data_IF_820260438948
#
_entry.id   IF_820260438948
#
_cell.length_a   1.000
_cell.length_b   1.000
_cell.length_c   1.000
_cell.angle_alpha   90.00
_cell.angle_beta   90.00
_cell.angle_gamma   90.00
#
_symmetry.space_group_name_H-M   'P 1'
#
loop_
_entity.id
_entity.type
_entity.pdbx_description
1 polymer ?
#
# COMPACT_ATOMS: atom_id res chain seq x y z
N UNK A 1 -6.93 15.36 2.33
CA UNK A 1 -6.85 15.35 0.94
C UNK A 1 -7.02 13.14 1.18
N UNK A 2 -8.12 12.85 1.32
CA UNK A 2 -8.77 11.18 0.90
C UNK A 2 -7.73 10.51 0.12
N UNK A 3 -7.27 9.25 1.03
CA UNK A 3 -6.80 8.43 -0.01
C UNK A 3 -5.21 8.80 -0.51
N UNK A 4 -4.23 10.17 -0.41
CA UNK A 4 -3.35 10.03 -0.68
C UNK A 4 -2.16 9.32 -1.26
N UNK A 5 -1.91 9.17 -2.37
CA UNK A 5 -0.56 8.17 -2.41
C UNK A 5 0.47 8.59 -2.35
N UNK A 6 0.94 8.75 -1.11
CA UNK A 6 2.63 8.83 -1.04
C UNK A 6 3.74 8.00 -1.03
N UNK A 7 3.43 6.91 -0.83
CA UNK A 7 4.65 6.08 -1.33
C UNK A 7 3.50 4.29 -1.49
N UNK A 8 4.85 4.16 -2.63
CA UNK A 8 4.08 3.05 -3.29
C UNK A 8 5.31 2.01 -3.58
N UNK A 9 4.85 0.82 -3.32
CA UNK A 9 6.32 -0.14 -3.84
C UNK A 9 6.32 -0.42 -5.52
N UNK A 10 7.63 0.09 -5.62
CA UNK A 10 7.58 0.22 -7.29
C UNK A 10 8.46 -0.81 -7.87
N UNK A 11 8.60 -1.22 -9.03
CA UNK A 11 9.65 -2.57 -9.14
C UNK A 11 9.25 -2.01 -10.78
N UNK A 12 11.01 -2.94 -11.36
CA UNK A 12 11.53 -2.89 -12.92
C UNK A 12 10.18 -3.56 -13.37
N UNK A 13 9.61 -3.39 -14.47
CA UNK A 13 8.40 -4.28 -15.30
C UNK A 13 8.81 -5.07 -15.82
N UNK A 14 9.86 -5.76 -16.33
CA UNK A 14 10.45 -6.90 -16.86
C UNK A 14 10.31 -7.67 -15.60
N UNK A 15 10.92 -7.58 -14.71
CA UNK A 15 11.52 -8.15 -13.44
C UNK A 15 10.01 -8.71 -12.41
N UNK A 16 9.46 -7.86 -12.52
CA UNK A 16 7.40 -8.18 -12.02
C UNK A 16 7.23 -8.88 -12.87
N UNK A 17 6.96 -9.08 -14.51
CA UNK A 17 6.45 -9.88 -15.01
C UNK A 17 7.35 -11.26 -15.04
N UNK A 18 8.67 -11.26 -14.70
CA UNK A 18 9.16 -12.25 -14.87
C UNK A 18 9.06 -13.29 -13.17
N UNK A 19 8.62 -12.16 -12.22
CA UNK A 19 9.04 -13.12 -10.95
C UNK A 19 7.46 -12.72 -10.28
N UNK A 20 6.23 -12.97 -10.81
CA UNK A 20 4.93 -12.85 -9.93
C UNK A 20 4.78 -13.48 -9.06
N UNK A 21 5.39 -14.65 -8.86
CA UNK A 21 5.02 -15.01 -7.45
C UNK A 21 5.89 -14.52 -6.51
N UNK A 22 7.01 -14.42 -6.68
CA UNK A 22 8.03 -13.13 -5.50
C UNK A 22 7.41 -12.01 -5.31
N UNK A 23 6.79 -11.34 -6.13
CA UNK A 23 6.23 -10.34 -6.42
C UNK A 23 4.90 -10.49 -4.95
N UNK A 24 4.06 -11.10 -5.55
CA UNK A 24 3.13 -11.84 -4.55
C UNK A 24 3.00 -12.26 -3.18
N UNK A 25 4.26 -13.04 -3.01
CA UNK A 25 5.07 -13.17 -1.53
C UNK A 25 5.44 -11.50 -1.10
N UNK A 26 6.05 -11.05 -1.85
CA UNK A 26 6.17 -10.04 -0.74
C UNK A 26 4.62 -9.34 -0.36
N UNK A 27 4.04 -8.71 -1.58
CA UNK A 27 2.68 -8.27 -1.16
C UNK A 27 1.84 -8.99 0.43
N UNK A 28 1.43 -10.64 0.12
CA UNK A 28 1.06 -11.09 1.74
C UNK A 28 1.92 -11.49 2.67
N UNK A 29 3.07 -10.90 2.91
CA UNK A 29 4.04 -10.75 3.65
C UNK A 29 3.75 -9.26 4.65
N UNK A 30 3.56 -8.33 3.26
CA UNK A 30 3.07 -6.69 4.07
C UNK A 30 2.08 -6.71 4.26
N UNK A 31 0.69 -7.41 3.92
CA UNK A 31 -0.55 -7.44 4.41
C UNK A 31 -0.96 -8.25 5.82
N UNK A 32 0.10 -8.84 5.27
CA UNK A 32 0.32 -9.57 7.14
C UNK A 32 1.00 -8.53 8.22
N UNK A 33 2.35 -8.34 8.12
CA UNK A 33 2.30 -6.72 9.02
C UNK A 33 1.46 -5.93 8.75
N UNK A 34 0.78 -5.37 7.92
CA UNK A 34 -0.79 -4.55 7.63
C UNK A 34 -1.42 -4.52 8.93
N UNK A 35 -2.10 -6.10 9.07
CA UNK A 35 -3.01 -6.77 10.07
C UNK A 35 -2.72 -6.98 11.35
N UNK A 36 -0.82 -6.96 11.52
CA UNK A 36 -0.80 -7.13 12.86
C UNK A 36 -0.70 -5.80 13.37
N UNK A 37 0.05 -4.93 12.54
CA UNK A 37 -0.17 -3.36 12.84
C UNK A 37 -1.02 -2.57 13.28
N UNK A 38 -2.51 -2.85 12.58
CA UNK A 38 -3.57 -2.51 12.98
C UNK A 38 -4.56 -3.21 14.47
N UNK A 39 -3.90 -4.19 14.37
CA UNK A 39 -4.60 -5.41 15.81
C UNK A 39 -3.67 -5.23 16.88
N UNK A 40 -2.54 -4.12 16.83
CA UNK A 40 -1.37 -4.33 17.74
C UNK A 40 -0.49 -2.71 17.76
N UNK A 41 -0.95 -1.97 17.91
CA UNK A 41 -0.49 -0.64 17.59
C UNK A 41 0.33 -0.27 18.36
N UNK A 42 0.21 -0.44 19.67
CA UNK A 42 1.26 0.07 20.74
C UNK A 42 2.38 -0.67 20.67
N UNK A 43 2.51 -2.16 20.36
CA UNK A 43 3.17 -2.94 19.82
C UNK A 43 4.31 -2.53 18.85
N UNK A 44 3.37 -1.94 17.47
CA UNK A 44 4.51 -1.65 16.50
C UNK A 44 4.96 -0.34 16.90
N UNK A 45 4.10 0.60 17.64
CA UNK A 45 4.83 1.68 18.13
C UNK A 45 6.08 1.41 18.68
N UNK A 46 6.25 0.75 19.75
CA UNK A 46 7.81 -0.17 19.97
C UNK A 46 8.69 -0.42 19.31
N UNK A 47 8.33 -1.29 18.78
CA UNK A 47 8.98 -2.09 17.66
C UNK A 47 9.36 -0.99 16.73
N UNK A 48 8.58 -0.02 16.31
CA UNK A 48 9.02 0.85 14.79
C UNK A 48 9.80 1.42 15.75
N UNK A 49 9.74 2.50 17.33
CA UNK A 49 10.69 3.48 17.92
C UNK A 49 12.09 2.88 18.15
N UNK A 50 12.22 1.67 18.45
CA UNK A 50 13.68 0.72 18.26
C UNK A 50 13.96 0.71 17.09
N UNK A 51 13.78 0.77 16.31
CA UNK A 51 14.24 0.37 14.76
C UNK A 51 14.54 2.06 14.04
N UNK A 52 14.25 2.76 14.27
CA UNK A 52 14.32 4.15 13.80
C UNK A 52 15.20 4.67 14.59
N UNK A 53 15.27 4.07 16.27
CA UNK A 53 16.45 4.73 17.05
C UNK A 53 15.90 6.00 17.65
N UNK A 54 14.30 6.41 18.12
CA UNK A 54 13.51 7.40 17.75
C UNK A 54 12.71 6.91 19.68
N UNK A 55 12.30 8.52 19.85
CA UNK A 55 11.17 7.34 21.22
C UNK A 55 9.90 7.30 21.00
N UNK A 56 9.32 6.59 22.25
CA UNK A 56 8.21 5.35 21.83
C UNK A 56 7.08 7.25 21.56
N UNK A 57 7.20 8.04 22.61
CA UNK A 57 6.32 9.12 22.94
C UNK A 57 6.44 9.90 21.32
N UNK A 58 7.36 9.92 20.49
CA UNK A 58 7.77 10.77 19.22
C UNK A 58 7.20 10.00 18.76
N UNK A 59 7.07 8.32 18.50
CA UNK A 59 6.47 7.67 16.97
C UNK A 59 5.13 7.36 17.61
N UNK A 60 4.32 6.79 18.86
CA UNK A 60 2.86 7.38 19.23
C UNK A 60 2.54 8.67 18.47
N UNK A 61 3.00 9.36 18.38
CA UNK A 61 2.10 10.70 18.38
C UNK A 61 1.70 10.82 17.10
N UNK A 62 2.08 10.12 15.66
CA UNK A 62 2.09 10.04 14.38
C UNK A 62 1.28 8.46 14.56
N UNK A 63 1.90 7.40 14.78
CA UNK A 63 1.04 5.97 14.51
C UNK A 63 0.22 5.97 15.07
N UNK A 64 -0.60 6.58 15.86
CA UNK A 64 -1.97 6.04 16.93
C UNK A 64 -2.88 7.36 16.49
N UNK A 65 -2.41 8.36 15.26
CA UNK A 65 -3.00 9.06 14.83
C UNK A 65 -4.57 8.68 14.28
N UNK A 66 -5.53 7.92 14.30
CA UNK A 66 -6.20 7.44 13.35
C UNK A 66 -6.54 7.83 12.13
N UNK A 67 -6.50 9.25 12.34
CA UNK A 67 -7.44 10.06 11.57
C UNK A 67 -6.79 11.14 10.40
N UNK A 68 -5.06 10.45 10.87
CA UNK A 68 -4.09 11.24 9.27
C UNK A 68 -2.67 10.11 9.15
N UNK A 69 -2.76 9.43 9.85
CA UNK A 69 -2.09 8.06 9.55
C UNK A 69 -2.69 6.93 9.53
N UNK A 70 -2.54 6.50 7.82
CA UNK A 70 -2.70 5.50 7.06
C UNK A 70 -1.53 4.36 6.65
N UNK A 71 -1.26 3.54 7.04
CA UNK A 71 -0.82 2.23 6.17
C UNK A 71 -1.63 1.62 5.50
N UNK A 72 -0.77 1.37 3.89
CA UNK A 72 -2.08 0.61 3.22
C UNK A 72 -0.84 -0.24 2.43
N UNK A 73 -1.17 -1.72 2.06
CA UNK A 73 -0.11 -2.06 0.70
C UNK A 73 -1.37 -2.06 -0.38
N UNK A 74 -2.31 -1.41 -0.52
CA UNK A 74 -3.16 -1.13 -1.55
C UNK A 74 -2.17 -0.53 -2.43
N UNK A 75 -2.47 -0.71 -4.17
CA UNK A 75 -2.00 0.15 -4.79
C UNK A 75 -2.56 1.59 -5.31
N UNK A 76 -3.56 1.85 -4.59
CA UNK A 76 -4.28 2.64 -4.59
C UNK A 76 -4.46 3.80 -6.19
N UNK A 77 -4.58 2.91 -7.33
CA UNK A 77 -4.61 3.21 -8.75
C UNK A 77 -5.67 4.72 -8.95
N UNK A 78 -6.65 4.84 -8.20
CA UNK A 78 -7.31 6.32 -8.12
C UNK A 78 -6.49 7.17 -7.97
N UNK A 79 -6.08 7.00 -6.95
CA UNK A 79 -4.80 8.15 -6.13
C UNK A 79 -3.44 8.22 -6.86
N UNK A 80 -3.02 6.99 -7.18
CA UNK A 80 -1.53 7.01 -8.44
C UNK A 80 -2.07 7.97 -9.63
N UNK A 81 -3.32 8.10 -10.06
CA UNK A 81 -3.86 8.49 -11.77
C UNK A 81 -4.11 9.84 -11.08
N UNK A 82 -4.73 10.38 -9.91
CA UNK A 82 -4.69 11.74 -9.77
C UNK A 82 -3.70 12.51 -9.39
N UNK A 83 -2.68 11.80 -8.67
CA UNK A 83 -1.44 12.31 -8.55
C UNK A 83 -0.61 12.66 -9.89
N UNK A 84 -0.67 12.00 -10.92
CA UNK A 84 -0.02 11.93 -12.27
C UNK A 84 -0.83 12.94 -13.05
N UNK A 85 -2.19 12.94 -12.85
CA UNK A 85 -3.00 14.28 -13.76
C UNK A 85 -2.77 15.65 -12.82
N UNK A 86 -1.80 15.72 -11.58
CA UNK A 86 -1.69 16.88 -10.73
C UNK A 86 -0.11 17.31 -11.62
N UNK A 87 0.61 16.49 -11.27
CA UNK A 87 2.25 16.51 -11.85
C UNK A 87 2.18 17.52 -13.57
N UNK A 88 1.26 17.08 -13.95
CA UNK A 88 1.12 16.75 -14.97
C UNK A 88 0.42 18.32 -15.49
N UNK A 89 -0.70 18.91 -15.04
CA UNK A 89 -1.08 19.97 -14.98
C UNK A 89 0.02 21.49 -14.16
N UNK A 90 0.43 20.79 -13.35
CA UNK A 90 1.85 21.62 -12.75
C UNK A 90 2.91 21.39 -13.20
N UNK A 91 2.93 21.32 -14.54
CA UNK A 91 4.20 20.99 -15.63
C UNK A 91 5.29 20.13 -15.20
N UNK A 92 5.48 19.31 -13.73
CA UNK A 92 6.35 18.92 -13.15
C UNK A 92 6.66 17.62 -14.34
N UNK A 93 6.04 17.27 -14.97
CA UNK A 93 6.38 15.90 -16.07
C UNK A 93 7.14 16.74 -17.38
N UNK A 94 8.15 16.01 -17.88
CA UNK A 94 8.48 16.34 -19.01
C UNK A 94 7.74 15.60 -19.98
N UNK A 95 8.13 16.23 -21.06
CA UNK A 95 7.59 16.10 -22.54
C UNK A 95 7.45 14.22 -22.85
N UNK A 96 8.54 13.86 -22.34
CA UNK A 96 8.38 12.29 -22.45
C UNK A 96 7.46 11.35 -21.50
N UNK A 97 7.42 12.11 -20.01
CA UNK A 97 6.66 11.20 -19.35
C UNK A 97 5.09 11.05 -19.58
N UNK A 98 4.77 12.71 -20.16
CA UNK A 98 3.48 13.31 -20.75
C UNK A 98 3.30 11.96 -21.78
N UNK A 99 3.69 11.62 -22.76
CA UNK A 99 3.48 9.98 -23.27
C UNK A 99 3.36 8.87 -22.44
N UNK A 100 3.31 8.51 -21.37
CA UNK A 100 2.98 7.82 -20.67
C UNK A 100 1.46 7.58 -20.22
N UNK A 101 1.54 6.16 -20.78
CA UNK A 101 0.18 5.69 -20.04
C UNK A 101 -0.06 5.46 -18.47
N UNK A 102 -0.02 5.97 -17.32
CA UNK A 102 -0.04 5.51 -15.96
C UNK A 102 -0.74 4.21 -15.69
N UNK A 103 -2.02 3.90 -16.44
CA UNK A 103 -2.76 2.79 -16.37
C UNK A 103 -1.90 1.48 -16.93
N UNK A 104 -1.13 1.70 -17.51
CA UNK A 104 0.11 0.28 -17.91
C UNK A 104 1.02 0.40 -17.08
N UNK A 105 1.16 1.22 -15.93
CA UNK A 105 2.00 0.80 -14.81
C UNK A 105 1.80 0.77 -13.61
N UNK A 106 0.34 0.78 -13.24
CA UNK A 106 -0.34 0.35 -12.30
C UNK A 106 -0.78 -1.45 -12.11
N UNK A 107 -0.46 -1.81 -11.47
CA UNK A 107 -0.56 -3.68 -11.26
C UNK A 107 -1.44 -4.31 -10.40
N UNK A 108 -2.48 -3.55 -9.91
CA UNK A 108 -3.74 -4.19 -9.53
C UNK A 108 -3.82 -5.69 -9.11
N UNK A 109 -3.65 -6.00 -10.42
CA UNK A 109 -4.35 -7.77 -10.44
C UNK A 109 -3.16 -8.82 -9.61
N UNK A 110 -2.05 -8.35 -9.47
CA UNK A 110 -1.04 -9.22 -8.71
C UNK A 110 -1.44 -8.70 -7.52
N UNK A 111 -1.89 -7.33 -6.73
CA UNK A 111 -2.38 -7.15 -5.10
C UNK A 111 -3.34 -8.15 -5.31
N UNK A 112 -4.20 -8.50 -5.73
CA UNK A 112 -6.20 -8.96 -5.80
C UNK A 112 -5.71 -10.49 -5.52
N UNK A 113 -4.90 -10.61 -6.35
CA UNK A 113 -4.63 -12.39 -6.18
C UNK A 113 -3.42 -12.64 -5.16
N UNK A 114 -2.89 -11.57 -4.45
CA UNK A 114 -1.76 -11.84 -3.26
C UNK A 114 -3.32 -11.77 -2.13
N UNK A 115 -3.65 -10.66 -2.44
CA UNK A 115 -4.98 -10.60 -1.23
C UNK A 115 -5.81 -11.80 -0.96
N UNK A 116 -6.28 -12.32 -1.78
CA UNK A 116 -7.27 -13.83 -1.60
C UNK A 116 -6.34 -14.30 -1.46
N UNK A 117 -4.99 -14.91 -1.62
CA UNK A 117 -4.05 -15.75 -1.22
C UNK A 117 -3.80 -15.85 0.02
N UNK A 118 -3.59 -14.25 0.47
CA UNK A 118 -3.51 -13.76 1.95
C UNK A 118 -4.48 -14.11 2.83
N UNK A 119 -5.87 -14.28 2.64
CA UNK A 119 -6.76 -14.17 3.28
C UNK A 119 -7.41 -15.81 3.35
N UNK A 120 -7.16 -16.53 2.09
CA UNK A 120 -7.46 -18.27 2.61
C UNK A 120 -6.10 -18.53 3.30
N UNK A 121 -4.86 -17.78 3.41
CA UNK A 121 -3.69 -19.00 4.30
C UNK A 121 -4.39 -17.93 6.21
N UNK A 122 -4.43 -16.68 6.19
CA UNK A 122 -4.77 -16.12 7.29
C UNK A 122 -6.03 -15.43 7.30
N UNK A 123 -7.22 -15.56 7.13
CA UNK A 123 -8.37 -14.87 7.14
C UNK A 123 -8.85 -15.38 7.93
N UNK A 124 -8.52 -16.38 8.92
CA UNK A 124 -9.10 -17.06 10.16
C UNK A 124 -8.75 -16.10 11.31
N UNK A 125 -7.22 -15.70 11.59
CA UNK A 125 -6.76 -14.92 12.52
C UNK A 125 -7.36 -13.56 12.53
N UNK A 126 -7.84 -12.85 11.28
CA UNK A 126 -7.90 -11.54 11.54
C UNK A 126 -9.37 -11.18 10.39
N UNK A 127 -10.51 -11.85 10.22
CA UNK A 127 -11.43 -11.87 9.09
C UNK A 127 -11.88 -10.43 8.54
N UNK A 128 -12.03 -9.67 9.83
CA UNK A 128 -12.47 -8.24 9.69
C UNK A 128 -11.40 -7.56 8.72
N UNK A 129 -10.16 -7.86 8.82
CA UNK A 129 -9.11 -7.22 7.98
C UNK A 129 -8.99 -7.18 6.68
N UNK A 130 -9.04 -8.71 6.41
CA UNK A 130 -9.16 -9.03 5.01
C UNK A 130 -10.38 -8.53 4.41
N UNK A 131 -11.34 -8.56 4.88
CA UNK A 131 -12.96 -8.27 4.22
C UNK A 131 -13.01 -6.33 4.09
N UNK A 132 -12.05 -5.62 5.00
CA UNK A 132 -12.08 -4.05 5.24
C UNK A 132 -11.06 -3.96 3.63
N UNK A 133 -9.74 -5.08 3.33
CA UNK A 133 -8.80 -4.93 2.87
C UNK A 133 -9.66 -4.67 1.02
N UNK A 134 -10.49 -6.14 1.22
CA UNK A 134 -11.18 -5.77 0.17
C UNK A 134 -11.89 -5.62 -0.27
N UNK A 135 -12.82 -4.90 0.30
CA UNK A 135 -13.50 -3.06 0.25
C UNK A 135 -12.81 -2.40 -0.23
N UNK A 136 -11.85 -1.97 0.59
CA UNK A 136 -11.04 -0.97 0.30
C UNK A 136 -10.63 -0.71 -1.29
N UNK A 137 -9.85 -1.81 -1.56
CA UNK A 137 -9.50 -2.41 -3.13
C UNK A 137 -11.03 -1.95 -4.08
N UNK A 138 -11.90 -2.43 -3.77
CA UNK A 138 -13.14 -2.24 -4.75
C UNK A 138 -13.52 -1.11 -5.32
N UNK A 139 -13.03 0.00 -4.15
CA UNK A 139 -13.31 1.72 -4.02
C UNK A 139 -12.40 2.13 -4.75
N UNK A 140 -10.93 1.38 -4.60
CA UNK A 140 -9.61 2.54 -4.99
C UNK A 140 -9.22 1.77 -6.22
N UNK A 141 -9.65 0.81 -6.96
CA UNK A 141 -8.26 0.35 -8.19
C UNK A 141 -9.29 -0.39 -9.12
N UNK A 142 -10.78 -0.07 -9.02
CA UNK A 142 -11.80 -0.48 -9.70
C UNK A 142 -12.24 0.77 -10.92
#
# INVERSE_FOLDING_TARGET
MENYSCCRMEGQTQWVNDNPNTVKAIIRALLRAQSYYENNKEEAVKLHAAKIKATEEYVAAYMLDDEHYFVSVDPLKNSVKRAWDILDKTGFLDEKAKEINIDDHINTKLYEEALGEAEDAYGKEAPEFYQNMKTFFAENDK
#
